data_IF_812193448802
#
_entry.id   IF_812193448802
#
_cell.length_a   1.000
_cell.length_b   1.000
_cell.length_c   1.000
_cell.angle_alpha   90.00
_cell.angle_beta   90.00
_cell.angle_gamma   90.00
#
_symmetry.space_group_name_H-M   'P 1'
#
loop_
_entity.id
_entity.type
_entity.pdbx_description
1 polymer ?
#
# COMPACT_ATOMS: atom_id res chain seq x y z
N UNK A 1 0.38 16.98 -3.59
CA UNK A 1 -0.37 18.49 -4.06
C UNK A 1 -0.45 18.71 -5.28
N UNK A 2 0.61 19.30 -5.91
CA UNK A 2 1.03 19.25 -7.20
C UNK A 2 0.46 18.45 -8.66
N UNK A 3 0.68 16.95 -8.00
CA UNK A 3 0.36 16.32 -9.30
C UNK A 3 -0.83 16.12 -9.34
N UNK A 4 -1.58 15.91 -8.01
CA UNK A 4 -3.27 15.71 -8.05
C UNK A 4 -3.56 16.57 -8.42
N UNK A 5 -3.51 18.19 -8.52
CA UNK A 5 -4.25 19.32 -9.11
C UNK A 5 -4.10 19.11 -10.64
N UNK A 6 -2.62 18.64 -10.61
CA UNK A 6 -2.71 18.85 -12.36
C UNK A 6 -3.48 17.48 -12.74
N UNK A 7 -3.85 16.25 -12.34
CA UNK A 7 -4.54 15.12 -12.75
C UNK A 7 -6.21 15.85 -12.91
N UNK A 8 -6.34 16.31 -11.79
CA UNK A 8 -7.74 17.17 -11.76
C UNK A 8 -7.95 18.30 -12.94
N UNK A 9 -7.13 18.88 -13.23
CA UNK A 9 -6.77 19.83 -14.25
C UNK A 9 -6.85 19.08 -15.48
N UNK A 10 -6.75 17.88 -15.66
CA UNK A 10 -6.79 17.16 -17.10
C UNK A 10 -5.30 17.46 -17.89
N UNK A 11 -3.81 17.63 -16.95
CA UNK A 11 -3.01 18.14 -17.75
C UNK A 11 -2.11 16.66 -16.96
N UNK A 12 -2.72 15.76 -16.73
CA UNK A 12 -2.18 14.27 -16.38
C UNK A 12 -3.58 12.84 -16.54
N UNK A 13 -2.75 12.20 -17.29
CA UNK A 13 -3.74 10.88 -17.83
C UNK A 13 -4.41 10.42 -16.42
N UNK A 14 -5.71 10.40 -16.93
CA UNK A 14 -7.32 10.31 -15.72
C UNK A 14 -6.80 9.08 -14.94
N UNK A 15 -6.01 7.79 -15.53
CA UNK A 15 -5.40 6.45 -15.24
C UNK A 15 -4.44 6.42 -14.57
N UNK A 16 -3.84 7.82 -14.41
CA UNK A 16 -2.08 7.99 -13.94
C UNK A 16 -2.61 7.48 -12.12
N UNK A 17 -2.14 6.32 -11.66
CA UNK A 17 -2.10 6.03 -10.50
C UNK A 17 -0.85 6.76 -9.43
N UNK A 18 -1.03 7.44 -8.31
CA UNK A 18 -0.46 8.75 -7.38
C UNK A 18 -0.30 7.42 -6.42
N UNK A 19 0.73 6.88 -6.34
CA UNK A 19 0.97 5.74 -5.28
C UNK A 19 1.74 6.23 -3.92
N UNK A 20 1.50 6.39 -2.68
CA UNK A 20 1.77 6.40 -1.61
C UNK A 20 2.72 5.09 -1.59
N UNK A 21 3.80 5.77 -0.68
CA UNK A 21 4.78 3.92 -0.57
C UNK A 21 4.43 3.57 0.75
N UNK A 22 4.70 2.04 1.06
CA UNK A 22 4.50 1.65 2.57
C UNK A 22 5.86 2.39 3.20
N UNK A 23 6.51 2.61 2.71
CA UNK A 23 7.38 3.67 4.24
C UNK A 23 6.68 4.78 4.33
N UNK A 24 5.78 5.23 4.30
CA UNK A 24 4.68 6.46 4.51
C UNK A 24 3.46 5.70 4.74
N UNK A 25 2.98 5.07 5.15
CA UNK A 25 2.04 4.27 5.08
C UNK A 25 0.41 4.94 6.38
N UNK A 26 -0.28 5.05 5.95
CA UNK A 26 -1.23 5.77 6.84
C UNK A 26 -1.77 4.64 7.51
N UNK A 27 -1.80 4.86 8.93
CA UNK A 27 -2.20 4.50 10.15
C UNK A 27 -3.66 4.52 10.46
N UNK A 28 -3.96 5.46 9.64
CA UNK A 28 -5.50 5.75 10.62
C UNK A 28 -6.39 6.67 9.62
N UNK A 29 -7.74 6.65 9.60
CA UNK A 29 -8.81 7.56 8.50
C UNK A 29 -8.22 8.93 8.44
N UNK A 30 -7.75 10.10 9.57
CA UNK A 30 -6.99 11.09 9.00
C UNK A 30 -6.40 11.08 8.19
N UNK A 31 -4.75 10.58 8.37
CA UNK A 31 -3.97 10.47 7.59
C UNK A 31 -3.92 10.36 6.32
N UNK A 32 -4.89 9.07 6.03
CA UNK A 32 -5.54 8.56 4.80
C UNK A 32 -5.93 9.65 3.97
N UNK A 33 -7.26 10.21 4.44
CA UNK A 33 -8.09 11.38 4.39
C UNK A 33 -6.94 12.25 3.61
N UNK A 34 -6.17 13.08 4.56
CA UNK A 34 -5.43 14.04 3.96
C UNK A 34 -4.22 13.64 2.99
N UNK A 35 -3.93 12.31 2.87
CA UNK A 35 -3.14 11.96 1.51
C UNK A 35 -4.01 12.05 0.33
N UNK A 36 -5.29 11.33 0.20
CA UNK A 36 -6.02 11.27 -0.44
C UNK A 36 -6.20 12.94 -1.28
N UNK A 37 -6.75 13.58 -0.38
CA UNK A 37 -7.01 15.18 -0.39
C UNK A 37 -5.49 15.99 -1.06
N UNK A 38 -4.36 15.24 -0.48
CA UNK A 38 -3.64 16.01 -1.53
C UNK A 38 -3.24 15.13 -2.31
N UNK A 39 -3.94 14.43 -3.29
CA UNK A 39 -4.06 14.07 -4.40
C UNK A 39 -3.70 12.14 -4.89
N UNK A 40 -3.37 11.42 -3.23
CA UNK A 40 -3.19 10.44 -3.77
C UNK A 40 -4.25 9.35 -4.52
N UNK A 41 -4.03 8.54 -5.17
CA UNK A 41 -5.14 7.42 -5.56
C UNK A 41 -5.20 5.77 -5.12
N UNK A 42 -4.12 5.57 -4.46
CA UNK A 42 -3.63 4.83 -4.13
C UNK A 42 -2.78 4.38 -3.13
N UNK A 43 -2.96 3.82 -1.65
CA UNK A 43 -2.06 4.21 -0.43
C UNK A 43 -1.95 3.24 0.30
N UNK A 44 -0.44 3.08 0.48
CA UNK A 44 -0.35 1.57 1.16
C UNK A 44 -0.75 1.91 3.16
N UNK A 45 -1.18 1.22 3.82
CA UNK A 45 -1.30 0.71 4.84
C UNK A 45 0.21 -0.22 5.92
N UNK A 46 -0.33 0.38 6.93
CA UNK A 46 0.65 -0.69 7.44
C UNK A 46 -0.24 -1.86 8.14
N UNK A 47 1.01 -3.07 7.81
CA UNK A 47 0.78 -4.56 8.12
C UNK A 47 0.30 -5.04 9.25
N UNK A 48 0.11 -4.18 10.47
CA UNK A 48 -0.02 -4.72 11.71
C UNK A 48 -1.33 -4.31 12.00
N UNK A 49 -2.08 -3.78 11.23
CA UNK A 49 -3.57 -3.06 11.35
C UNK A 49 -4.60 -3.85 11.26
N UNK A 50 -5.53 -4.14 12.36
CA UNK A 50 -6.24 -4.98 12.68
C UNK A 50 -7.40 -4.93 11.29
N UNK A 51 -8.37 -5.69 10.70
CA UNK A 51 -9.85 -5.86 9.45
C UNK A 51 -10.10 -4.59 10.16
N UNK A 52 -10.69 -4.26 11.17
CA UNK A 52 -11.73 -3.34 12.14
C UNK A 52 -10.82 -1.67 11.55
N UNK A 53 -9.84 -1.75 12.01
CA UNK A 53 -9.19 -0.18 11.51
C UNK A 53 -8.69 -0.47 10.05
N UNK A 54 -8.80 -0.92 8.95
CA UNK A 54 -8.78 -0.97 7.82
C UNK A 54 -10.02 -0.68 7.07
N UNK A 55 -11.13 -0.94 7.66
CA UNK A 55 -12.29 -1.13 7.71
C UNK A 55 -12.89 0.77 7.86
N UNK A 56 -12.65 1.19 8.79
CA UNK A 56 -12.41 2.57 9.18
C UNK A 56 -11.81 3.63 8.16
N UNK A 57 -10.33 3.57 7.79
CA UNK A 57 -9.73 3.18 6.84
C UNK A 57 -10.81 3.60 5.97
N UNK A 58 -11.18 2.62 5.37
CA UNK A 58 -11.77 2.42 4.28
C UNK A 58 -12.87 3.39 4.26
N UNK A 59 -13.88 3.65 4.92
CA UNK A 59 -14.40 4.42 5.27
C UNK A 59 -14.23 5.79 5.35
N UNK A 60 -12.88 6.46 5.07
CA UNK A 60 -12.55 7.70 4.67
C UNK A 60 -12.41 8.80 3.69
N UNK A 61 -12.11 7.17 2.79
CA UNK A 61 -11.17 7.65 2.18
C UNK A 61 -12.04 7.35 0.26
N UNK A 62 -11.57 7.42 -0.53
CA UNK A 62 -12.02 6.25 -2.23
C UNK A 62 -10.37 5.65 -2.47
N UNK A 63 -9.57 6.46 -2.46
CA UNK A 63 -8.48 5.53 -3.13
C UNK A 63 -8.37 4.38 -2.66
N UNK A 64 -7.26 3.88 -3.98
CA UNK A 64 -7.40 2.45 -3.73
C UNK A 64 -6.55 2.28 -2.73
N UNK A 65 -6.73 0.77 -1.31
CA UNK A 65 -6.22 0.58 -0.45
C UNK A 65 -4.70 -0.33 -0.91
N UNK A 66 -3.71 -0.19 -0.64
CA UNK A 66 -2.39 -0.93 -0.75
C UNK A 66 -2.25 -1.73 0.27
N UNK A 67 -2.46 -3.08 0.15
CA UNK A 67 -1.92 -4.12 2.03
C UNK A 67 -1.42 -5.13 0.78
N UNK A 68 -0.32 -5.33 2.45
CA UNK A 68 0.83 -6.95 2.43
C UNK A 68 -0.18 -7.46 3.30
N UNK A 69 -0.27 -8.64 3.03
CA UNK A 69 -0.63 -9.81 3.30
C UNK A 69 -0.01 -11.17 3.55
N UNK A 70 1.53 -11.06 2.86
CA UNK A 70 2.64 -11.31 3.47
C UNK A 70 3.50 -10.13 3.15
N UNK A 71 4.99 -10.05 3.93
CA UNK A 71 5.55 -8.71 3.59
C UNK A 71 7.33 -9.36 4.00
N UNK A 72 7.30 -8.64 3.43
CA UNK A 72 9.44 -9.05 3.69
C UNK A 72 9.58 -8.71 5.14
N UNK A 73 10.92 -9.10 5.58
CA UNK A 73 11.10 -9.31 7.33
C UNK A 73 11.38 -8.14 7.48
N UNK A 74 11.93 -6.86 6.47
CA UNK A 74 11.99 -5.30 6.93
C UNK A 74 10.79 -4.99 7.04
N UNK A 75 9.83 -5.03 6.51
CA UNK A 75 8.01 -4.64 6.63
C UNK A 75 7.53 -5.42 7.30
N UNK A 76 8.15 -6.08 8.57
CA UNK A 76 7.14 -6.98 9.61
C UNK A 76 7.04 -8.63 9.60
N UNK A 77 7.28 -9.25 8.44
CA UNK A 77 7.87 -10.35 8.08
C UNK A 77 6.21 -11.06 8.19
N UNK A 78 4.69 -10.12 7.75
CA UNK A 78 3.61 -10.67 8.12
C UNK A 78 2.97 -11.96 7.37
N UNK A 79 2.20 -12.73 7.66
CA UNK A 79 1.69 -13.81 6.71
C UNK A 79 -0.17 -13.76 7.27
N UNK A 80 -1.02 -13.22 6.60
CA UNK A 80 -2.07 -12.96 6.70
C UNK A 80 -3.05 -13.04 5.59
N UNK A 81 -2.56 -14.40 4.96
CA UNK A 81 -3.41 -15.22 3.49
C UNK A 81 -4.79 -15.22 4.19
N UNK A 82 -5.26 -15.91 5.47
CA UNK A 82 -6.53 -16.15 5.41
C UNK A 82 -7.50 -15.64 6.02
N UNK A 83 -7.01 -13.90 5.69
CA UNK A 83 -7.90 -12.61 5.90
C UNK A 83 -8.22 -12.19 4.51
N UNK A 84 -7.20 -12.64 3.69
CA UNK A 84 -7.68 -12.23 2.32
C UNK A 84 -9.04 -11.79 1.87
N UNK A 85 -10.06 -13.04 1.76
CA UNK A 85 -11.77 -12.84 1.72
C UNK A 85 -12.13 -11.58 2.53
N UNK A 86 -12.10 -11.51 3.88
CA UNK A 86 -12.25 -10.52 4.09
C UNK A 86 -12.05 -9.06 4.13
N UNK A 87 -10.31 -9.21 3.79
CA UNK A 87 -9.90 -7.56 3.74
C UNK A 87 -10.64 -6.78 2.24
N UNK A 88 -10.17 -8.03 1.53
CA UNK A 88 -11.48 -7.45 0.05
C UNK A 88 -12.53 -6.65 0.26
N UNK A 89 -13.28 -7.49 1.59
CA UNK A 89 -14.79 -7.35 1.37
C UNK A 89 -14.83 -5.89 2.34
N UNK A 90 -14.07 -5.51 3.08
CA UNK A 90 -14.04 -4.49 4.02
C UNK A 90 -13.50 -3.32 3.32
N UNK A 91 -12.74 -3.58 2.22
CA UNK A 91 -11.19 -2.75 2.29
C UNK A 91 -11.57 -2.44 0.19
N UNK A 92 -12.03 -3.26 -0.58
CA UNK A 92 -12.03 -2.62 -1.74
C UNK A 92 -12.27 -1.38 -2.31
N UNK A 93 -11.62 -0.95 -3.18
CA UNK A 93 -10.70 -1.17 -4.26
C UNK A 93 -9.72 -1.67 -3.39
N UNK A 94 -8.97 -2.76 -3.17
CA UNK A 94 -7.66 -3.05 -2.53
C UNK A 94 -6.60 -3.69 -3.44
N UNK A 95 -5.81 -3.80 -3.44
CA UNK A 95 -4.28 -4.09 -4.43
C UNK A 95 -3.51 -5.33 -2.92
N UNK A 96 -4.25 -6.43 -3.17
CA UNK A 96 -3.64 -7.68 -2.30
C UNK A 96 -2.11 -7.66 -2.33
N UNK A 97 -0.91 -7.60 -1.85
CA UNK A 97 0.24 -8.05 -2.47
C UNK A 97 0.99 -8.94 -1.53
N UNK A 98 2.07 -9.73 -1.80
CA UNK A 98 2.98 -10.51 -1.33
C UNK A 98 4.29 -10.10 -1.69
N UNK A 99 4.51 -10.23 -0.13
CA UNK A 99 6.08 -9.95 -0.34
C UNK A 99 6.64 -11.02 0.41
N UNK A 100 7.67 -11.85 -0.34
CA UNK A 100 8.30 -12.80 0.14
C UNK A 100 8.81 -13.02 1.65
N UNK A 101 8.08 -13.49 2.75
CA UNK A 101 8.89 -13.49 3.98
C UNK A 101 9.71 -14.37 4.25
N UNK A 102 10.74 -14.24 5.00
CA UNK A 102 11.92 -15.10 4.94
C UNK A 102 12.71 -14.86 3.80
N UNK A 103 12.29 -14.19 2.83
CA UNK A 103 13.20 -14.87 1.50
C UNK A 103 14.64 -13.39 1.98
N UNK A 104 15.65 -13.65 1.25
CA UNK A 104 17.14 -12.44 1.36
C UNK A 104 16.43 -10.95 0.34
N UNK A 105 16.69 -10.33 1.43
CA UNK A 105 16.86 -8.84 0.82
C UNK A 105 17.33 -8.66 -0.76
N UNK A 106 16.47 -8.40 -1.90
CA UNK A 106 17.35 -8.64 -2.95
C UNK A 106 17.33 -7.17 -3.56
N UNK A 107 17.17 -6.42 -2.41
CA UNK A 107 17.32 -4.15 -2.89
C UNK A 107 17.86 -3.90 -1.49
N UNK A 108 18.79 -2.74 -1.97
CA UNK A 108 19.54 -2.24 -3.41
C UNK A 108 19.62 -3.37 -3.90
N UNK A 109 20.07 -3.65 -5.28
CA UNK A 109 20.41 -4.63 -6.04
C UNK A 109 21.65 -4.04 -7.10
N UNK A 110 22.97 -5.51 -6.64
CA UNK A 110 24.00 -4.67 -7.69
C UNK A 110 24.81 -6.32 -7.59
N UNK A 111 25.87 -6.24 -8.46
CA UNK A 111 26.85 -7.60 -8.05
C UNK A 111 27.05 -7.85 -6.50
N UNK A 112 26.95 -7.26 -5.88
CA UNK A 112 27.63 -8.05 -4.33
C UNK A 112 26.23 -8.80 -3.70
N UNK A 113 25.28 -8.66 -4.89
CA UNK A 113 24.12 -9.88 -4.39
C UNK A 113 24.11 -11.38 -5.16
N UNK A 114 24.80 -11.43 -5.95
CA UNK A 114 24.79 -12.27 -6.96
C UNK A 114 24.54 -13.69 -6.57
N UNK A 115 25.32 -13.98 -5.26
CA UNK A 115 25.53 -15.02 -4.73
C UNK A 115 24.23 -15.59 -4.02
N UNK A 116 23.21 -14.52 -3.89
CA UNK A 116 22.29 -14.73 -2.94
C UNK A 116 20.66 -14.88 -3.98
N UNK A 117 20.92 -14.27 -4.77
CA UNK A 117 19.60 -14.62 -6.37
C UNK A 117 19.96 -15.63 -7.30
N UNK A 118 20.85 -16.36 -7.09
CA UNK A 118 20.89 -17.86 -8.03
C UNK A 118 20.79 -19.03 -7.27
#
# INVERSE_FOLDING_TARGET
>A
MVLGKRKAAGDLPSDLVLKISVTLAAANPATARVLEDLGATSINLPVDLSLPQIAAIRQAIDAAIDFYVESPDDFGGCVRHYEIPELVRVAAPVYVKFGLRNAPGIYPRGEHLQATVL
#
